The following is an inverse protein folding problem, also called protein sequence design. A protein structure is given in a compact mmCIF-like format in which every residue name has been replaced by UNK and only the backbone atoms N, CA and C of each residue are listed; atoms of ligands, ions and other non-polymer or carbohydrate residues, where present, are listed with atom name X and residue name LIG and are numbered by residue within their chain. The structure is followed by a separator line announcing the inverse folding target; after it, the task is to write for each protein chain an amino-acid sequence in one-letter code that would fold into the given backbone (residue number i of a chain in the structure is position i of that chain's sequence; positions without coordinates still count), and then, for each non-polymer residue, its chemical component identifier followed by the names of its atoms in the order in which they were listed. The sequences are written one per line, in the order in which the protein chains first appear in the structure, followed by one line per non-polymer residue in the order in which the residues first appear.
data_IF_397707131675
#
_entry.id   IF_397707131675
#
_cell.length_a   1.000
_cell.length_b   1.000
_cell.length_c   1.000
_cell.angle_alpha   90.00
_cell.angle_beta   90.00
_cell.angle_gamma   90.00
#
_symmetry.space_group_name_H-M   'P 1'
#
loop_
_entity.id
_entity.type
_entity.pdbx_description
1 polymer ?
#
# COMPACT_ATOMS: atom_id res chain seq x y z
N UNK A 1 -36.67 -26.17 -51.83
CA UNK A 1 -35.73 -25.61 -51.11
C UNK A 1 -34.64 -25.91 -50.39
N UNK A 2 -33.43 -25.46 -50.69
CA UNK A 2 -32.43 -26.19 -50.29
C UNK A 2 -31.79 -26.75 -49.16
N UNK A 3 -32.06 -27.56 -48.65
CA UNK A 3 -31.46 -28.31 -47.26
C UNK A 3 -29.80 -27.60 -46.65
N UNK A 4 -29.26 -27.90 -47.74
CA UNK A 4 -27.78 -27.52 -48.00
C UNK A 4 -27.60 -25.60 -47.25
N UNK A 5 -28.62 -25.19 -48.01
CA UNK A 5 -28.35 -23.62 -47.49
C UNK A 5 -28.94 -23.29 -45.98
N UNK A 6 -29.97 -24.16 -45.87
CA UNK A 6 -29.84 -23.61 -44.91
C UNK A 6 -28.85 -24.43 -43.60
N UNK A 7 -28.49 -25.23 -43.69
CA UNK A 7 -27.30 -25.92 -42.38
C UNK A 7 -26.27 -24.82 -42.53
N UNK A 8 -25.97 -24.52 -44.04
CA UNK A 8 -24.65 -23.52 -43.97
C UNK A 8 -25.00 -22.46 -43.61
N UNK A 9 -26.27 -21.92 -42.96
CA UNK A 9 -26.46 -20.75 -42.71
C UNK A 9 -26.38 -20.49 -41.30
N UNK A 10 -26.94 -22.08 -40.63
CA UNK A 10 -27.03 -22.46 -39.29
C UNK A 10 -25.44 -22.51 -38.67
N UNK A 11 -24.78 -22.93 -39.58
CA UNK A 11 -23.46 -23.58 -39.47
C UNK A 11 -22.40 -21.71 -39.29
N UNK A 12 -22.62 -21.02 -40.29
CA UNK A 12 -22.58 -19.25 -39.95
C UNK A 12 -22.31 -18.43 -38.73
N UNK A 13 -24.01 -18.66 -38.68
CA UNK A 13 -24.28 -18.10 -37.10
C UNK A 13 -24.07 -18.76 -36.28
N UNK A 14 -23.65 -20.05 -35.56
CA UNK A 14 -22.79 -20.24 -34.66
C UNK A 14 -21.59 -20.26 -34.30
N UNK A 15 -20.39 -20.07 -35.55
CA UNK A 15 -19.28 -19.68 -35.97
C UNK A 15 -18.94 -18.17 -35.24
N UNK A 16 -20.49 -17.25 -36.03
CA UNK A 16 -20.24 -15.80 -35.88
C UNK A 16 -20.72 -15.61 -34.49
N UNK A 17 -21.29 -16.41 -33.98
CA UNK A 17 -21.49 -16.23 -32.33
C UNK A 17 -20.57 -16.36 -31.38
N UNK A 18 -19.63 -17.51 -31.85
CA UNK A 18 -18.56 -17.85 -30.67
C UNK A 18 -17.19 -16.95 -31.16
N UNK A 19 -17.16 -16.36 -32.38
CA UNK A 19 -16.31 -14.95 -32.49
C UNK A 19 -16.54 -14.06 -31.79
N UNK A 20 -17.83 -13.85 -31.54
CA UNK A 20 -18.98 -12.65 -30.59
C UNK A 20 -18.31 -13.15 -29.09
N UNK A 21 -18.25 -14.54 -28.45
CA UNK A 21 -18.41 -14.56 -27.29
C UNK A 21 -16.80 -14.38 -27.49
N UNK A 22 -15.90 -14.82 -27.81
CA UNK A 22 -14.36 -14.90 -27.91
C UNK A 22 -14.03 -13.54 -27.96
N UNK A 23 -14.71 -12.61 -28.74
CA UNK A 23 -14.10 -11.48 -28.34
C UNK A 23 -14.73 -10.18 -27.26
N UNK A 24 -15.82 -10.96 -27.02
CA UNK A 24 -15.87 -10.42 -25.75
C UNK A 24 -16.08 -10.86 -24.39
N UNK A 25 -14.06 -11.15 -24.46
CA UNK A 25 -12.95 -10.74 -23.64
C UNK A 25 -13.02 -9.31 -23.35
N UNK A 26 -13.69 -8.42 -22.91
CA UNK A 26 -13.52 -7.26 -22.53
C UNK A 26 -12.69 -7.15 -21.34
N UNK A 27 -11.75 -6.32 -22.95
CA UNK A 27 -10.12 -5.31 -21.93
C UNK A 27 -10.83 -4.24 -21.45
N UNK A 28 -11.86 -4.05 -20.85
CA UNK A 28 -11.81 -3.07 -20.06
C UNK A 28 -12.29 -3.65 -18.52
N UNK A 29 -11.25 -4.00 -17.85
CA UNK A 29 -11.10 -4.43 -16.32
C UNK A 29 -12.37 -3.51 -15.55
N UNK A 30 -13.25 -4.16 -14.83
CA UNK A 30 -14.50 -4.07 -14.11
C UNK A 30 -13.83 -4.30 -13.10
N UNK A 31 -14.18 -2.29 -12.38
CA UNK A 31 -13.89 -2.32 -11.02
C UNK A 31 -14.93 -3.10 -10.03
N UNK A 32 -14.78 -4.08 -9.25
CA UNK A 32 -15.57 -4.12 -8.50
C UNK A 32 -15.70 -3.70 -7.22
N UNK A 33 -16.62 -3.57 -6.88
CA UNK A 33 -16.84 -2.60 -5.33
C UNK A 33 -17.13 -3.88 -4.68
N UNK A 34 -16.03 -4.53 -3.84
CA UNK A 34 -16.77 -5.62 -2.95
C UNK A 34 -17.04 -5.27 -1.62
N UNK A 35 -18.47 -5.60 -1.54
CA UNK A 35 -19.20 -5.77 -0.15
C UNK A 35 -19.10 -6.82 0.16
N UNK A 36 -17.77 -6.95 1.52
CA UNK A 36 -17.80 -8.15 1.98
C UNK A 36 -18.30 -8.02 3.32
N UNK A 37 -19.67 -8.38 4.18
CA UNK A 37 -20.07 -8.63 5.21
C UNK A 37 -19.76 -10.10 5.48
N UNK A 38 -18.89 -9.99 6.68
CA UNK A 38 -18.73 -10.71 7.33
C UNK A 38 -17.15 -10.94 8.11
N UNK A 39 -17.05 -10.64 9.60
CA UNK A 39 -15.96 -11.15 10.48
C UNK A 39 -15.04 -9.87 10.40
N UNK A 40 -14.41 -9.32 10.93
CA UNK A 40 -12.97 -7.96 11.28
C UNK A 40 -11.43 -9.05 9.98
N UNK A 41 -11.88 -8.25 9.00
CA UNK A 41 -10.71 -8.43 8.47
C UNK A 41 -9.90 -7.47 9.03
N UNK A 42 -8.48 -7.66 8.59
CA UNK A 42 -7.05 -7.27 9.12
C UNK A 42 -6.97 -6.83 7.31
N UNK A 43 -6.03 -5.46 7.23
CA UNK A 43 -5.67 -5.17 5.66
C UNK A 43 -4.77 -6.05 5.56
N UNK A 44 -4.05 -6.99 6.29
CA UNK A 44 -3.48 -8.09 5.74
C UNK A 44 -3.97 -9.22 5.13
N UNK A 45 -5.23 -9.26 5.40
CA UNK A 45 -6.23 -10.53 5.06
C UNK A 45 -6.26 -10.14 3.30
N UNK A 46 -6.90 -8.83 3.29
CA UNK A 46 -6.99 -8.09 2.13
C UNK A 46 -5.95 -8.17 1.06
N UNK A 47 -4.40 -7.96 1.67
CA UNK A 47 -3.67 -7.83 0.83
C UNK A 47 -3.05 -9.39 0.40
N UNK A 48 -3.29 -10.50 0.99
CA UNK A 48 -3.45 -11.89 0.85
C UNK A 48 -4.29 -12.36 -0.23
N UNK A 49 -5.81 -11.66 -0.05
CA UNK A 49 -6.91 -12.28 -0.90
C UNK A 49 -6.70 -11.84 -2.41
N UNK A 50 -5.89 -10.14 -2.13
CA UNK A 50 -5.29 -9.87 -3.58
C UNK A 50 -4.07 -10.53 -4.33
N UNK A 51 -3.33 -10.70 -3.92
CA UNK A 51 -2.27 -11.37 -4.11
C UNK A 51 -2.54 -12.94 -4.60
N UNK A 52 -3.09 -13.45 -3.73
CA UNK A 52 -3.02 -14.77 -3.60
C UNK A 52 -2.50 -15.69 -2.58
N UNK A 53 -1.75 -15.02 -1.52
CA UNK A 53 -0.61 -15.65 -1.37
C UNK A 53 -1.20 -15.97 0.41
N UNK A 54 -0.13 -16.85 1.13
CA UNK A 54 -0.56 -17.18 2.36
C UNK A 54 -0.05 -15.98 3.37
N UNK A 55 0.93 -15.35 3.19
CA UNK A 55 1.66 -13.90 3.75
C UNK A 55 2.74 -13.54 3.12
N UNK A 56 2.64 -12.61 3.24
CA UNK A 56 4.43 -11.13 3.46
C UNK A 56 5.67 -11.46 3.74
N UNK A 57 6.88 -11.85 3.32
CA UNK A 57 8.15 -12.71 3.71
C UNK A 57 8.43 -11.21 3.49
N UNK A 58 9.08 -10.39 4.67
CA UNK A 58 10.01 -9.79 4.85
C UNK A 58 11.92 -10.23 5.19
N UNK A 59 12.65 -9.80 4.18
CA UNK A 59 14.19 -9.71 4.53
C UNK A 59 14.60 -10.28 5.66
N UNK A 60 15.48 -10.59 6.22
CA UNK A 60 16.39 -10.57 7.24
C UNK A 60 16.81 -9.27 7.84
N UNK A 61 17.15 -9.05 9.03
CA UNK A 61 18.18 -7.97 9.68
C UNK A 61 17.36 -6.48 9.85
N UNK A 62 18.18 -5.66 10.35
CA UNK A 62 17.51 -4.07 10.69
C UNK A 62 16.07 -3.60 10.03
N UNK A 63 16.57 -3.27 8.80
CA UNK A 63 15.17 -2.39 8.18
C UNK A 63 14.13 -3.81 8.09
N UNK A 64 14.66 -4.96 7.48
CA UNK A 64 13.12 -5.80 7.16
C UNK A 64 12.89 -6.22 8.26
N UNK A 65 12.83 -6.42 9.27
CA UNK A 65 12.62 -6.44 10.80
C UNK A 65 11.54 -5.12 11.09
N UNK A 66 12.34 -3.82 11.10
CA UNK A 66 11.34 -2.56 11.07
C UNK A 66 10.56 -2.99 10.80
N UNK A 67 11.02 -2.58 9.11
CA UNK A 67 9.63 -3.14 8.26
C UNK A 67 8.40 -3.81 8.25
N UNK A 68 8.34 -5.47 8.85
CA UNK A 68 7.80 -6.09 9.17
C UNK A 68 6.76 -5.89 10.42
N UNK A 69 7.63 -5.37 11.13
CA UNK A 69 6.92 -4.54 12.80
C UNK A 69 5.95 -3.75 12.21
N UNK A 70 6.43 -2.13 11.71
CA UNK A 70 5.67 -1.37 11.44
C UNK A 70 4.42 -2.11 10.49
N UNK A 71 5.01 -2.69 9.45
CA UNK A 71 3.52 -3.66 8.49
C UNK A 71 2.31 -4.19 9.21
N UNK A 72 2.93 -5.45 10.62
CA UNK A 72 2.27 -5.84 11.18
C UNK A 72 1.27 -4.90 11.94
N UNK A 73 2.05 -3.88 12.50
CA UNK A 73 1.04 -3.05 13.56
C UNK A 73 -0.09 -2.45 13.01
N UNK A 74 -0.09 -2.45 11.95
CA UNK A 74 -1.41 -1.34 10.73
C UNK A 74 -2.02 -2.88 10.41
N UNK A 75 -1.50 -3.66 9.44
CA UNK A 75 -2.22 -4.86 8.66
C UNK A 75 -2.55 -5.61 9.49
N UNK A 76 -2.05 -6.26 10.46
CA UNK A 76 -2.58 -7.24 11.30
C UNK A 76 -3.13 -6.70 12.38
N UNK A 77 -4.01 -5.71 12.21
CA UNK A 77 -5.03 -5.15 13.23
C UNK A 77 -6.19 -5.61 13.15
N UNK A 78 -7.15 -5.43 13.30
CA UNK A 78 -8.94 -5.45 13.50
C UNK A 78 -9.36 -4.14 12.42
N UNK A 79 -9.85 -4.00 11.27
CA UNK A 79 -10.04 -2.91 11.28
C UNK A 79 -11.62 -2.51 11.38
N UNK A 80 -11.97 -1.69 11.93
CA UNK A 80 -13.26 -1.22 12.33
C UNK A 80 -14.15 -0.98 11.02
N UNK A 81 -13.91 -0.35 10.05
CA UNK A 81 -13.99 0.07 8.10
C UNK A 81 -13.35 -0.17 7.33
N UNK A 82 -13.81 -0.93 6.21
CA UNK A 82 -12.58 -1.01 5.58
C UNK A 82 -13.81 -0.41 3.77
N UNK A 83 -13.11 0.08 3.16
CA UNK A 83 -13.81 0.19 1.68
C UNK A 83 -12.93 0.55 0.36
N UNK A 84 -13.52 -0.04 -0.62
CA UNK A 84 -12.32 -0.15 -1.57
C UNK A 84 -12.73 -0.34 -2.94
N UNK A 85 -11.55 -0.89 -3.86
CA UNK A 85 -12.09 -1.41 -5.15
C UNK A 85 -10.94 -1.85 -5.61
N UNK A 86 -11.40 -2.72 -6.14
CA UNK A 86 -10.09 -4.16 -7.11
C UNK A 86 -10.46 -4.33 -8.73
N UNK A 87 -9.53 -4.11 -9.24
CA UNK A 87 -9.45 -3.98 -10.91
C UNK A 87 -9.27 -5.56 -11.06
N UNK A 88 -10.21 -6.59 -12.26
CA UNK A 88 -9.36 -8.05 -12.76
C UNK A 88 -8.73 -7.97 -13.86
N UNK A 89 -8.13 -8.96 -13.99
CA UNK A 89 -6.91 -9.38 -15.63
C UNK A 89 -6.06 -9.71 -15.02
N UNK A 90 -4.68 -9.89 -16.24
CA UNK A 90 -3.32 -10.22 -15.65
C UNK A 90 -2.50 -8.76 -15.35
N UNK A 91 -3.13 -7.99 -14.91
CA UNK A 91 -2.36 -6.37 -14.42
C UNK A 91 -3.66 -6.08 -13.47
N UNK A 92 -3.68 -6.19 -12.33
CA UNK A 92 -4.31 -5.72 -11.28
C UNK A 92 -3.99 -4.87 -10.47
N UNK A 93 -4.74 -3.72 -10.19
CA UNK A 93 -4.92 -2.75 -8.79
C UNK A 93 -5.79 -2.70 -8.00
N UNK A 94 -5.46 -2.63 -7.08
CA UNK A 94 -6.48 -2.18 -6.06
C UNK A 94 -6.09 -1.12 -4.87
N UNK A 95 -7.28 -0.30 -4.32
CA UNK A 95 -7.06 0.47 -3.51
C UNK A 95 -8.22 0.31 -2.42
N UNK A 96 -7.82 0.31 -1.18
CA UNK A 96 -8.63 -0.15 0.05
C UNK A 96 -8.02 0.82 0.88
N UNK A 97 -9.42 1.68 1.65
CA UNK A 97 -9.62 2.29 2.77
C UNK A 97 -9.29 1.64 3.85
N UNK A 98 -9.06 1.74 5.04
CA UNK A 98 -9.15 1.45 6.17
C UNK A 98 -9.40 2.00 7.54
N UNK A 99 -9.74 2.21 8.97
CA UNK A 99 -9.99 2.89 10.02
C UNK A 99 -9.63 1.55 10.77
N UNK A 100 -8.88 1.88 11.74
CA UNK A 100 -8.25 1.35 12.59
C UNK A 100 -8.56 1.86 14.33
N UNK A 101 -8.46 1.11 15.45
CA UNK A 101 -9.07 1.46 16.59
C UNK A 101 -10.19 2.63 16.69
N UNK A 102 -11.51 2.56 16.61
CA UNK A 102 -12.65 3.48 16.84
C UNK A 102 -12.22 4.84 15.66
N UNK A 103 -11.60 4.65 15.02
CA UNK A 103 -10.95 6.16 14.82
C UNK A 103 -9.26 7.14 14.83
N UNK A 104 -8.98 6.44 15.75
CA UNK A 104 -7.54 6.25 16.00
C UNK A 104 -6.65 6.77 14.53
N UNK A 105 -6.41 5.87 13.67
CA UNK A 105 -5.75 5.65 13.02
C UNK A 105 -6.71 5.50 11.32
N UNK A 106 -6.47 6.22 11.01
CA UNK A 106 -7.12 6.28 9.14
C UNK A 106 -5.90 6.06 7.93
N UNK A 107 -5.89 5.29 6.77
CA UNK A 107 -5.05 4.88 5.63
C UNK A 107 -5.98 4.40 4.93
N UNK A 108 -5.21 4.15 3.72
CA UNK A 108 -4.60 3.41 2.64
C UNK A 108 -4.24 2.34 2.61
N UNK A 109 -4.44 1.50 1.59
CA UNK A 109 -3.40 0.29 1.20
C UNK A 109 -3.47 0.51 -0.41
N UNK A 110 -3.09 1.02 -1.48
CA UNK A 110 -2.47 0.39 -2.52
C UNK A 110 -1.56 -0.72 -3.07
N UNK A 111 -2.30 -1.76 -4.10
CA UNK A 111 -1.89 -2.76 -4.34
C UNK A 111 -1.73 -3.03 -5.90
N UNK A 112 -0.65 -3.26 -6.62
CA UNK A 112 -0.38 -3.81 -7.67
C UNK A 112 0.36 -5.17 -8.16
N UNK A 113 -0.32 -5.99 -9.05
CA UNK A 113 0.19 -7.08 -9.55
C UNK A 113 0.43 -7.41 -10.75
N UNK A 114 1.84 -7.72 -11.39
CA UNK A 114 1.52 -7.47 -12.72
C UNK A 114 2.58 -6.45 -13.41
N UNK A 115 2.90 -6.19 -14.42
CA UNK A 115 4.10 -5.20 -14.86
C UNK A 115 3.74 -3.98 -14.26
N UNK A 116 4.56 -3.95 -12.92
CA UNK A 116 4.73 -2.55 -12.58
C UNK A 116 6.25 -2.37 -13.06
N UNK A 117 5.97 -1.14 -13.53
CA UNK A 117 7.20 0.15 -13.69
C UNK A 117 9.22 -0.83 -13.98
N UNK A 118 8.69 -0.98 -15.06
CA UNK A 118 10.56 -1.04 -15.59
C UNK A 118 11.80 -1.82 -14.99
N UNK A 119 11.39 -2.85 -13.95
CA UNK A 119 12.11 -3.43 -13.02
C UNK A 119 11.42 -4.87 -13.43
N UNK A 120 12.62 -5.36 -13.70
CA UNK A 120 12.59 -6.95 -14.33
C UNK A 120 12.42 -8.19 -12.85
N UNK A 121 12.70 -6.97 -12.06
CA UNK A 121 12.75 -8.25 -10.71
C UNK A 121 11.75 -8.27 -10.03
N UNK A 122 11.00 -7.72 -9.92
CA UNK A 122 9.71 -7.14 -9.17
C UNK A 122 8.11 -7.35 -9.75
N UNK A 123 7.64 -7.71 -9.76
CA UNK A 123 6.05 -8.12 -10.17
C UNK A 123 4.82 -7.06 -9.24
N UNK A 124 5.07 -7.15 -8.37
CA UNK A 124 4.06 -6.83 -7.31
C UNK A 124 4.16 -5.46 -6.48
N UNK A 125 3.33 -4.38 -5.70
CA UNK A 125 3.75 -3.66 -4.90
C UNK A 125 2.43 -3.39 -4.19
N UNK A 126 2.84 -3.46 -3.08
CA UNK A 126 1.77 -2.94 -1.62
C UNK A 126 2.11 -1.82 -1.40
N UNK A 127 1.63 -0.63 -1.14
CA UNK A 127 1.68 0.83 -0.89
C UNK A 127 1.09 1.01 0.43
N UNK A 128 1.17 1.86 1.36
CA UNK A 128 0.17 1.91 2.69
C UNK A 128 0.88 3.35 3.15
N UNK A 129 -0.35 3.90 3.22
CA UNK A 129 -0.46 5.20 3.75
C UNK A 129 -1.22 5.36 5.04
N UNK A 130 -0.89 5.76 6.01
CA UNK A 130 -1.62 6.09 7.42
C UNK A 130 -1.44 6.91 8.37
N UNK A 131 -2.31 7.87 8.39
CA UNK A 131 -2.07 8.98 9.40
C UNK A 131 -3.09 8.71 10.83
N UNK A 132 -2.64 8.91 12.01
CA UNK A 132 -3.13 9.25 13.10
C UNK A 132 -3.75 10.47 13.61
N UNK A 133 -5.21 10.24 13.71
CA UNK A 133 -6.19 10.95 13.60
C UNK A 133 -6.50 11.47 15.39
N UNK A 134 -5.20 12.59 15.66
CA UNK A 134 -5.17 13.11 17.20
C UNK A 134 -6.49 14.20 17.47
N UNK A 135 -7.04 14.37 18.35
CA UNK A 135 -8.08 15.55 18.24
C UNK A 135 -7.46 17.01 18.19
N UNK A 136 -6.63 17.59 17.72
CA UNK A 136 -5.96 18.92 17.81
C UNK A 136 -5.87 19.59 16.59
N UNK A 137 -5.74 21.12 16.95
CA UNK A 137 -5.95 21.80 15.58
C UNK A 137 -4.91 21.21 14.14
N UNK A 138 -5.75 21.01 12.73
CA UNK A 138 -4.90 20.33 11.33
C UNK A 138 -3.84 20.54 11.15
N UNK A 139 -3.35 21.89 11.87
CA UNK A 139 -1.74 22.49 11.19
C UNK A 139 -0.98 22.14 12.25
N UNK A 140 -1.07 21.65 13.12
CA UNK A 140 -0.07 21.35 14.30
C UNK A 140 0.50 19.89 15.23
N UNK A 141 0.05 18.81 13.75
CA UNK A 141 1.06 17.58 14.00
C UNK A 141 0.46 16.65 13.20
N UNK A 142 1.90 16.21 12.14
CA UNK A 142 1.36 14.68 11.15
C UNK A 142 2.09 13.80 12.02
N UNK A 143 1.55 12.33 12.58
CA UNK A 143 1.67 11.72 12.82
C UNK A 143 1.42 10.94 11.51
N UNK A 144 2.48 10.72 10.52
CA UNK A 144 1.84 9.85 9.03
C UNK A 144 2.86 8.44 9.58
N UNK A 145 2.67 7.74 8.32
CA UNK A 145 3.06 6.36 7.81
C UNK A 145 2.90 6.08 6.69
N UNK A 146 4.36 5.96 6.19
CA UNK A 146 3.91 5.54 4.34
C UNK A 146 5.04 4.07 4.45
N UNK A 147 4.85 3.42 3.35
CA UNK A 147 5.90 2.63 3.58
C UNK A 147 5.29 1.68 2.44
N UNK A 148 5.96 1.99 0.97
CA UNK A 148 5.82 0.79 -0.19
C UNK A 148 6.93 -0.42 0.27
N UNK A 149 6.01 -1.47 -0.23
CA UNK A 149 6.97 -2.87 -0.52
C UNK A 149 7.21 -3.50 -1.75
N UNK A 150 7.89 -3.57 -2.73
CA UNK A 150 8.33 -4.12 -3.55
C UNK A 150 8.20 -5.92 -3.76
N UNK A 151 7.53 -6.91 -4.58
CA UNK A 151 8.04 -7.46 -4.35
C UNK A 151 7.61 -8.84 -5.60
N UNK A 152 8.20 -10.15 -5.40
CA UNK A 152 7.70 -10.81 -6.06
C UNK A 152 6.67 -11.92 -5.43
N UNK A 153 5.25 -12.70 -6.49
CA UNK A 153 4.10 -13.07 -5.80
C UNK A 153 4.36 -14.49 -6.45
N UNK A 154 4.50 -15.47 -5.46
CA UNK A 154 4.67 -16.96 -5.89
C UNK A 154 3.23 -17.68 -4.71
N UNK A 155 3.72 -18.02 -3.90
CA UNK A 155 3.36 -18.78 -2.58
C UNK A 155 3.08 -17.51 -1.34
N UNK A 156 4.02 -16.89 -1.20
CA UNK A 156 4.32 -15.68 -0.47
C UNK A 156 4.57 -14.49 -1.18
N UNK A 157 3.97 -13.56 -0.53
CA UNK A 157 4.85 -12.03 -1.17
C UNK A 157 6.15 -12.05 -0.81
N UNK A 158 7.15 -11.76 -1.38
CA UNK A 158 8.51 -12.37 -1.06
C UNK A 158 9.09 -10.39 -1.38
N UNK A 159 9.14 -9.78 -0.46
CA UNK A 159 9.40 -8.38 -0.42
C UNK A 159 10.79 -8.41 -1.17
N UNK A 160 11.35 -7.91 -2.20
CA UNK A 160 12.86 -7.24 -2.58
C UNK A 160 13.14 -6.17 -2.39
N UNK A 161 12.66 -5.27 -1.89
CA UNK A 161 12.46 -3.76 -1.69
C UNK A 161 11.70 -3.16 -1.03
N UNK A 162 12.14 -1.93 -0.40
CA UNK A 162 10.95 -1.41 -0.03
C UNK A 162 11.59 0.05 0.89
N UNK A 163 10.44 0.81 0.98
CA UNK A 163 10.97 2.05 1.28
C UNK A 163 10.18 2.21 2.08
N UNK A 164 10.27 3.21 3.86
CA UNK A 164 8.92 3.22 4.82
C UNK A 164 9.73 4.93 5.19
N UNK A 165 8.89 5.81 5.70
CA UNK A 165 8.86 7.39 5.99
C UNK A 165 7.94 7.39 7.06
N UNK A 166 8.85 7.63 8.62
CA UNK A 166 7.81 8.38 9.58
C UNK A 166 8.08 9.57 10.06
N UNK A 167 7.74 10.26 10.84
CA UNK A 167 7.96 11.87 11.13
C UNK A 167 9.30 12.12 11.48
N UNK A 168 10.57 10.56 12.01
CA UNK A 168 11.54 10.93 12.83
C UNK A 168 12.56 10.34 11.59
N UNK A 169 12.16 9.38 11.00
CA UNK A 169 12.70 8.33 10.13
C UNK A 169 12.29 8.34 8.51
N UNK A 170 13.32 8.38 7.67
CA UNK A 170 13.09 7.69 6.06
C UNK A 170 14.14 6.61 5.60
N UNK A 171 13.69 5.40 5.77
CA UNK A 171 14.26 4.47 5.13
C UNK A 171 14.03 3.42 4.10
N UNK A 172 15.57 3.32 3.29
CA UNK A 172 14.80 2.56 2.13
C UNK A 172 15.77 0.96 2.45
N UNK A 173 15.60 0.11 1.95
CA UNK A 173 16.26 -0.95 1.78
C UNK A 173 15.87 -1.78 0.26
N UNK A 174 16.93 -2.75 0.06
CA UNK A 174 17.23 -4.03 -0.82
C UNK A 174 17.55 -5.46 0.16
N UNK A 175 16.99 -6.31 -0.81
CA UNK A 175 16.69 -7.49 -0.46
C UNK A 175 18.06 -8.31 -1.22
N UNK A 176 19.37 -8.26 -0.64
CA UNK A 176 20.70 -8.59 -1.21
C UNK A 176 20.90 -10.79 0.04
N UNK A 177 20.66 -11.30 -1.26
CA UNK A 177 20.78 -12.69 -0.60
C UNK A 177 19.94 -12.92 0.45
N UNK A 178 18.66 -12.28 0.94
CA UNK A 178 17.75 -12.96 2.15
C UNK A 178 18.43 -11.64 3.03
N UNK A 179 19.13 -10.66 3.24
CA UNK A 179 19.13 -9.72 3.93
C UNK A 179 18.79 -7.96 3.66
N UNK A 180 18.09 -7.92 4.35
CA UNK A 180 17.83 -6.23 4.06
C UNK A 180 19.60 -5.16 4.43
N UNK A 181 19.52 -4.73 3.41
CA UNK A 181 20.80 -3.43 3.29
C UNK A 181 19.82 -2.03 3.17
N UNK A 182 20.01 -1.63 4.22
CA UNK A 182 19.57 -0.43 4.84
C UNK A 182 20.19 1.13 4.16
N UNK A 183 19.88 2.01 3.81
CA UNK A 183 19.94 3.10 3.66
C UNK A 183 18.72 3.86 4.46
N UNK A 184 19.36 4.90 5.52
CA UNK A 184 17.97 5.54 6.25
C UNK A 184 18.65 6.90 6.72
N UNK A 185 17.64 7.56 6.86
CA UNK A 185 17.77 9.17 7.18
C UNK A 185 17.35 9.68 8.43
N UNK A 186 17.36 10.01 9.51
CA UNK A 186 16.89 10.29 10.65
C UNK A 186 16.55 11.81 10.41
N UNK A 187 15.58 12.15 10.73
CA UNK A 187 15.01 13.26 11.30
C UNK A 187 15.11 14.14 12.50
N UNK A 188 15.32 15.41 12.89
CA UNK A 188 15.48 15.73 14.06
C UNK A 188 13.81 15.82 14.62
N UNK A 189 13.38 15.07 16.01
CA UNK A 189 12.25 15.92 16.31
C UNK A 189 12.14 17.06 16.68
N UNK A 190 13.09 18.19 16.99
CA UNK A 190 12.86 19.67 16.91
C UNK A 190 13.06 20.64 15.47
N UNK A 191 12.80 19.71 14.35
CA UNK A 191 12.39 20.23 13.10
C UNK A 191 10.93 19.68 12.54
N UNK A 192 10.36 18.78 13.14
CA UNK A 192 9.02 18.38 13.25
C UNK A 192 8.44 19.48 14.00
N UNK A 193 7.87 20.57 13.25
CA UNK A 193 7.05 21.90 13.66
C UNK A 193 6.46 21.15 14.88
N UNK A 194 6.69 21.45 15.91
CA UNK A 194 5.53 21.32 17.24
C UNK A 194 4.99 22.87 17.28
N UNK A 195 3.76 22.76 16.70
CA UNK A 195 2.62 23.91 16.90
C UNK A 195 3.30 25.11 17.25
N UNK A 196 3.27 25.95 16.38
CA UNK A 196 3.15 27.38 16.65
C UNK A 196 4.09 27.89 18.13
N UNK A 197 4.72 26.92 18.39
CA UNK A 197 5.44 27.58 19.51
C UNK A 197 6.87 27.72 18.83
N UNK A 198 7.09 29.46 18.76
CA UNK A 198 8.77 29.34 18.59
C UNK A 198 9.83 28.43 19.42
N UNK A 199 10.73 27.39 19.26
CA UNK A 199 11.64 26.86 20.39
C UNK A 199 12.16 28.01 21.06
N UNK A 200 11.35 27.90 22.29
CA UNK A 200 12.65 28.46 23.78
C UNK A 200 13.88 28.50 24.11
N UNK A 201 14.50 27.83 23.37
CA UNK A 201 16.09 27.27 22.66
C UNK A 201 16.59 28.29 21.75
N UNK A 202 15.64 28.65 20.79
CA UNK A 202 16.40 29.71 20.05
C UNK A 202 15.95 30.85 20.46
N UNK A 203 15.34 31.28 20.65
CA UNK A 203 14.82 32.80 21.84
C UNK A 203 16.40 33.33 22.20
N UNK A 204 16.81 32.32 23.22
CA UNK A 204 18.05 32.44 23.98
C UNK A 204 19.07 32.69 23.35
N UNK A 205 19.13 32.13 21.89
CA UNK A 205 20.29 32.56 21.25
C UNK A 205 20.29 33.66 20.24
N UNK A 206 19.04 34.20 20.00
CA UNK A 206 19.15 35.26 19.19
C UNK A 206 18.96 36.77 19.99
N UNK A 207 18.31 37.04 21.46
CA UNK A 207 19.17 38.10 22.53
C UNK A 207 19.84 37.23 24.08
N UNK A 208 20.55 37.17 24.24
CA UNK A 208 21.22 37.21 24.87
C UNK A 208 21.33 38.26 26.01
N UNK A 209 21.14 37.76 27.35
CA UNK A 209 20.25 39.06 28.50
C UNK A 209 21.64 40.02 28.39
N UNK A 210 21.38 41.28 28.43
CA UNK A 210 22.18 42.23 28.48
C UNK A 210 23.57 41.89 29.64
N UNK A 211 25.14 41.69 29.56
CA UNK A 211 26.24 41.81 30.57
C UNK A 211 25.68 42.32 31.17
N UNK A 212 25.25 42.62 32.66
CA UNK A 212 25.57 43.38 33.78
C UNK A 212 27.42 43.48 34.32
N UNK A 213 27.72 44.41 33.25
CA UNK A 213 28.56 44.94 33.43
C UNK A 213 29.10 45.51 34.94
N UNK A 214 29.99 44.78 35.75
CA UNK A 214 30.56 45.35 37.06
C UNK A 214 31.69 45.51 36.71
#
# INVERSE_FOLDING_TARGET
MNHRLIASLVLLKTIILLIIVLNNTSITGGAVIGDAEGYANTPSDKVQEFFGVQGIIFPSYDCGEIASGLYLNIADKAADDMAGFMTQGANRAATINFILDRIRLVGTIDMVKGNIVDDPFTDSLISINSEAVVRTPKDTRKTFFNMDLYGVTDQFFYVQHGRFATPSLDCEFVNQDGMAICDCQVHSIRDIAVAGIPNPLRVELENPPPILQS
#
